data_IF_116041841857
#
_entry.id   IF_116041841857
#
_cell.length_a   1.000
_cell.length_b   1.000
_cell.length_c   1.000
_cell.angle_alpha   90.00
_cell.angle_beta   90.00
_cell.angle_gamma   90.00
#
_symmetry.space_group_name_H-M   'P 1'
#
loop_
_entity.id
_entity.type
_entity.pdbx_description
1 polymer ?
#
# COMPACT_ATOMS: atom_id res chain seq x y z
N UNK A 1 -36.83 -17.67 -12.23
CA UNK A 1 -36.23 -16.54 -11.30
C UNK A 1 -37.52 -15.49 -10.86
N UNK A 2 -37.88 -15.60 -10.04
CA UNK A 2 -38.89 -14.61 -9.24
C UNK A 2 -38.40 -13.51 -8.67
N UNK A 3 -39.40 -12.31 -8.85
CA UNK A 3 -38.88 -11.25 -9.12
C UNK A 3 -38.42 -10.60 -7.50
N UNK A 4 -38.61 -10.92 -6.61
CA UNK A 4 -38.66 -11.26 -5.15
C UNK A 4 -37.58 -11.35 -4.34
N UNK A 5 -36.17 -11.85 -5.29
CA UNK A 5 -34.95 -11.78 -4.51
C UNK A 5 -34.07 -10.59 -4.50
N UNK A 6 -34.34 -9.89 -5.61
CA UNK A 6 -33.32 -8.46 -5.91
C UNK A 6 -33.30 -7.67 -4.98
N UNK A 7 -34.77 -6.95 -4.17
CA UNK A 7 -34.58 -6.26 -3.19
C UNK A 7 -33.96 -6.59 -1.63
N UNK A 8 -33.88 -8.14 -1.23
CA UNK A 8 -33.45 -8.58 0.22
C UNK A 8 -31.81 -8.73 -0.12
N UNK A 9 -31.24 -8.55 -1.94
CA UNK A 9 -30.01 -9.11 -1.96
C UNK A 9 -29.45 -8.01 -1.94
N UNK A 10 -30.34 -6.62 -2.89
CA UNK A 10 -29.74 -5.11 -2.68
C UNK A 10 -29.16 -4.84 -1.28
N UNK A 11 -30.37 -4.64 -0.44
CA UNK A 11 -29.80 -4.52 1.57
C UNK A 11 -28.94 -4.93 1.56
N UNK A 12 -28.75 -6.26 1.23
CA UNK A 12 -28.01 -6.86 2.00
C UNK A 12 -26.81 -6.41 1.25
N UNK A 13 -26.11 -6.27 0.11
CA UNK A 13 -24.72 -5.79 -0.43
C UNK A 13 -24.76 -4.48 0.14
N UNK A 14 -25.64 -3.47 -0.01
CA UNK A 14 -25.64 -2.19 0.50
C UNK A 14 -25.65 -2.05 2.03
N UNK A 15 -25.87 -2.79 2.64
CA UNK A 15 -25.33 -2.54 4.25
C UNK A 15 -23.87 -3.40 4.17
N UNK A 16 -23.44 -4.49 3.89
CA UNK A 16 -22.04 -5.06 3.99
C UNK A 16 -21.52 -3.97 2.71
N UNK A 17 -21.45 -3.13 1.78
CA UNK A 17 -20.06 -2.40 1.27
C UNK A 17 -20.39 -1.16 2.67
N UNK A 18 -21.49 -0.78 2.82
CA UNK A 18 -21.28 0.67 3.73
C UNK A 18 -20.52 0.34 5.18
N UNK A 19 -20.83 -1.23 5.61
CA UNK A 19 -19.78 -1.45 7.29
C UNK A 19 -18.18 -1.72 6.61
N UNK A 20 -18.02 -2.15 4.98
CA UNK A 20 -16.96 -2.29 4.43
C UNK A 20 -16.02 -0.64 4.45
N UNK A 21 -16.81 0.06 4.12
CA UNK A 21 -16.14 1.73 4.16
C UNK A 21 -16.26 1.76 5.29
N UNK A 22 -16.87 2.16 5.96
CA UNK A 22 -16.51 2.28 7.89
C UNK A 22 -15.22 1.78 8.24
N UNK A 23 -15.52 0.16 8.31
CA UNK A 23 -14.13 -0.28 8.14
C UNK A 23 -12.96 0.05 7.96
N UNK A 24 -12.55 0.38 7.12
CA UNK A 24 -11.48 1.08 5.60
C UNK A 24 -11.34 2.17 6.05
N UNK A 25 -12.43 3.50 6.59
CA UNK A 25 -12.13 4.66 7.56
C UNK A 25 -11.39 4.92 8.61
N UNK A 26 -11.66 3.25 9.67
CA UNK A 26 -11.28 3.32 10.75
C UNK A 26 -10.05 3.06 10.55
N UNK A 27 -9.58 1.79 9.91
CA UNK A 27 -8.53 1.15 9.99
C UNK A 27 -7.09 1.92 8.72
N UNK A 28 -7.38 2.18 8.09
CA UNK A 28 -6.85 2.69 6.59
C UNK A 28 -6.54 3.70 6.28
N UNK A 29 -7.11 5.06 7.16
CA UNK A 29 -7.07 5.82 7.01
C UNK A 29 -6.30 6.71 7.96
N UNK A 30 -5.78 7.98 8.11
CA UNK A 30 -5.49 8.68 9.30
C UNK A 30 -3.96 8.73 9.24
N UNK A 31 -3.26 8.01 8.09
CA UNK A 31 -1.50 7.65 8.35
C UNK A 31 -0.86 8.74 7.97
N UNK A 32 -2.03 9.95 6.94
CA UNK A 32 -1.01 10.71 6.38
C UNK A 32 -2.39 12.46 5.86
N UNK A 33 -2.01 12.91 7.04
CA UNK A 33 -3.35 13.43 6.68
C UNK A 33 -2.49 15.17 6.61
N UNK A 34 -2.88 16.31 5.83
CA UNK A 34 -2.54 17.48 5.24
C UNK A 34 -3.62 18.43 5.78
N UNK A 35 -2.84 19.19 6.92
CA UNK A 35 -4.12 20.31 6.53
C UNK A 35 -5.33 20.07 7.29
N UNK A 36 -5.41 19.09 8.33
CA UNK A 36 -6.37 18.28 8.55
C UNK A 36 -7.24 17.50 7.65
N UNK A 37 -7.10 17.63 6.03
CA UNK A 37 -7.67 16.85 4.91
C UNK A 37 -7.07 15.40 4.84
N UNK A 38 -7.30 14.74 4.76
CA UNK A 38 -7.11 13.23 4.73
C UNK A 38 -7.77 12.83 3.46
N UNK A 39 -6.96 12.44 2.30
CA UNK A 39 -7.48 12.10 1.05
C UNK A 39 -8.02 10.70 1.09
N UNK A 40 -7.57 9.91 1.80
CA UNK A 40 -8.33 8.42 1.84
C UNK A 40 -9.75 8.75 2.56
N UNK A 41 -9.59 9.47 3.49
CA UNK A 41 -11.29 8.82 4.14
C UNK A 41 -12.13 10.26 3.16
N UNK A 42 -11.56 10.72 3.10
CA UNK A 42 -12.71 11.81 1.57
C UNK A 42 -13.12 10.85 0.63
N UNK A 43 -11.97 10.12 0.02
CA UNK A 43 -12.57 9.06 -1.41
C UNK A 43 -13.68 8.04 -0.33
N UNK A 44 -13.42 7.72 0.97
CA UNK A 44 -14.15 6.58 1.41
C UNK A 44 -15.68 7.01 1.65
N UNK A 45 -15.51 8.25 2.04
CA UNK A 45 -16.95 9.07 2.43
C UNK A 45 -17.41 9.42 0.91
N UNK A 46 -16.64 10.10 -0.02
CA UNK A 46 -17.52 9.98 -1.07
C UNK A 46 -17.98 8.46 -2.13
N UNK A 47 -17.27 7.74 -1.29
CA UNK A 47 -17.89 5.93 -2.26
C UNK A 47 -19.14 5.68 -1.36
N UNK A 48 -19.58 5.88 0.06
CA UNK A 48 -20.58 5.83 1.04
C UNK A 48 -21.58 6.47 0.02
N UNK A 49 -21.54 7.71 -0.66
CA UNK A 49 -22.31 8.72 -1.33
C UNK A 49 -22.77 7.99 -2.59
N UNK A 50 -21.48 7.38 -3.07
CA UNK A 50 -22.08 6.50 -4.86
C UNK A 50 -22.50 5.25 -4.46
N UNK A 51 -22.49 4.59 -3.51
CA UNK A 51 -23.12 3.60 -3.06
C UNK A 51 -24.71 3.45 -2.87
N UNK A 52 -24.95 4.63 -2.22
CA UNK A 52 -26.40 5.14 -2.17
C UNK A 52 -26.79 5.38 -3.10
N UNK A 53 -26.22 6.39 -3.85
CA UNK A 53 -27.06 6.46 -5.61
C UNK A 53 -27.38 5.24 -6.26
N UNK A 54 -26.57 4.42 -6.15
CA UNK A 54 -26.65 2.77 -6.94
C UNK A 54 -27.44 2.33 -6.10
N UNK A 55 -27.96 2.27 -5.11
CA UNK A 55 -29.12 1.53 -4.07
C UNK A 55 -30.30 2.47 -4.76
N UNK A 56 -30.65 3.54 -4.60
CA UNK A 56 -31.83 4.27 -5.15
C UNK A 56 -32.40 4.03 -6.82
N UNK A 57 -30.87 3.30 -7.40
CA UNK A 57 -30.90 2.82 -8.74
C UNK A 57 -31.28 1.93 -9.10
N UNK A 58 -31.17 0.80 -8.07
CA UNK A 58 -31.05 -0.61 -7.89
C UNK A 58 -30.74 -1.32 -8.61
N UNK A 59 -29.28 -0.73 -8.63
CA UNK A 59 -28.04 -1.50 -9.25
C UNK A 59 -26.80 -2.04 -8.58
N UNK A 60 -27.75 -3.39 -8.65
CA UNK A 60 -27.20 -4.62 -7.49
C UNK A 60 -25.45 -4.27 -8.23
N UNK A 61 -25.42 -4.71 -9.45
CA UNK A 61 -24.51 -4.89 -10.34
C UNK A 61 -23.21 -4.10 -9.80
N UNK A 62 -23.40 -2.90 -9.71
CA UNK A 62 -22.28 -1.70 -9.56
C UNK A 62 -22.01 -2.02 -7.73
N UNK A 63 -23.08 -2.22 -6.79
CA UNK A 63 -22.36 -2.41 -5.60
C UNK A 63 -21.24 -3.44 -5.52
N UNK A 64 -21.80 -5.00 -6.00
CA UNK A 64 -21.15 -6.29 -6.15
C UNK A 64 -19.83 -5.68 -6.70
N UNK A 65 -19.74 -5.21 -7.92
CA UNK A 65 -18.53 -4.90 -8.14
C UNK A 65 -17.67 -3.72 -7.52
N UNK A 66 -18.24 -2.80 -6.89
CA UNK A 66 -17.19 -2.00 -5.68
C UNK A 66 -16.73 -2.51 -5.18
N UNK A 67 -18.40 -3.61 -4.12
CA UNK A 67 -17.44 -4.23 -2.81
C UNK A 67 -16.19 -5.22 -3.30
N UNK A 68 -16.04 -5.71 -4.41
CA UNK A 68 -15.17 -6.44 -4.84
C UNK A 68 -13.95 -5.70 -5.43
N UNK A 69 -14.15 -4.46 -5.88
CA UNK A 69 -12.67 -3.90 -5.32
C UNK A 69 -12.52 -3.42 -4.29
N UNK A 70 -12.94 -3.25 -3.47
CA UNK A 70 -12.88 -2.43 -2.17
C UNK A 70 -11.98 -3.49 -1.08
N UNK A 71 -12.75 -4.91 -1.35
CA UNK A 71 -12.27 -6.18 -0.51
C UNK A 71 -10.91 -6.64 -1.39
N UNK A 72 -10.27 -6.36 -2.44
CA UNK A 72 -9.36 -7.11 -3.20
C UNK A 72 -8.13 -6.43 -2.64
N UNK A 73 -8.02 -4.95 -2.08
CA UNK A 73 -7.21 -4.20 -1.17
C UNK A 73 -6.90 -5.10 0.58
N UNK A 74 -7.99 -5.45 1.19
CA UNK A 74 -7.87 -6.29 2.08
C UNK A 74 -7.45 -7.80 2.02
N UNK A 75 -7.74 -8.36 1.01
CA UNK A 75 -7.31 -9.61 0.02
C UNK A 75 -5.65 -9.81 0.34
N UNK A 76 -5.45 -8.65 -0.17
CA UNK A 76 -3.70 -9.14 -0.19
C UNK A 76 -2.63 -8.33 0.99
N UNK A 77 -3.40 -7.24 1.50
CA UNK A 77 -3.37 -7.24 3.02
C UNK A 77 -3.42 -8.19 4.22
N UNK A 78 -3.88 -9.14 3.91
CA UNK A 78 -4.44 -10.36 4.49
C UNK A 78 -4.95 -10.10 5.73
N UNK A 79 -6.07 -9.33 5.40
CA UNK A 79 -7.10 -8.87 6.52
C UNK A 79 -8.03 -9.59 7.18
N UNK A 80 -7.35 -10.46 7.94
CA UNK A 80 -8.35 -11.56 8.56
C UNK A 80 -9.41 -10.99 9.92
N UNK A 81 -9.82 -9.98 10.35
CA UNK A 81 -10.36 -9.24 11.35
C UNK A 81 -11.27 -8.80 9.98
N UNK A 82 -11.26 -8.30 9.07
CA UNK A 82 -12.61 -7.77 8.27
C UNK A 82 -13.39 -9.20 7.85
N UNK A 83 -13.63 -10.06 8.04
CA UNK A 83 -14.63 -10.94 7.94
C UNK A 83 -15.49 -11.10 8.94
N UNK A 84 -14.98 -11.35 10.50
CA UNK A 84 -15.30 -11.24 11.69
C UNK A 84 -16.53 -9.66 12.00
N UNK A 85 -15.89 -9.01 11.56
CA UNK A 85 -16.08 -7.33 11.52
C UNK A 85 -17.59 -7.18 10.51
N UNK A 86 -17.47 -8.03 9.56
CA UNK A 86 -18.62 -7.33 8.66
C UNK A 86 -19.57 -8.65 8.95
N UNK A 87 -19.57 -9.79 9.37
CA UNK A 87 -20.34 -10.97 10.39
C UNK A 87 -21.11 -10.11 11.52
N UNK A 88 -20.05 -9.65 12.39
CA UNK A 88 -21.11 -9.28 13.90
C UNK A 88 -21.55 -7.65 13.49
N UNK A 89 -21.19 -6.79 12.25
CA UNK A 89 -21.56 -5.59 12.31
C UNK A 89 -23.21 -5.84 11.32
N UNK A 90 -23.56 -6.58 10.31
CA UNK A 90 -24.11 -6.96 9.38
C UNK A 90 -24.77 -8.24 9.37
N UNK A 91 -24.21 -8.84 10.48
CA UNK A 91 -25.25 -10.32 10.66
C UNK A 91 -24.65 -11.46 9.29
N UNK A 92 -24.30 -10.48 8.43
CA UNK A 92 -23.93 -11.48 7.29
C UNK A 92 -22.16 -12.35 6.58
N UNK A 93 -22.12 -13.38 6.47
CA UNK A 93 -20.89 -13.97 5.74
C UNK A 93 -20.26 -13.56 4.70
N UNK A 94 -18.86 -13.01 4.95
CA UNK A 94 -18.42 -12.65 3.90
C UNK A 94 -16.65 -13.82 4.01
N UNK A 95 -16.58 -14.63 2.93
CA UNK A 95 -14.70 -14.74 3.11
C UNK A 95 -14.35 -14.20 1.67
N UNK A 96 -13.59 -13.36 2.30
CA UNK A 96 -12.49 -13.05 1.47
C UNK A 96 -11.80 -13.97 0.17
N UNK A 97 -11.51 -15.46 0.79
CA UNK A 97 -10.70 -16.28 0.21
C UNK A 97 -11.59 -17.39 0.02
N UNK A 98 -12.76 -17.23 -0.14
CA UNK A 98 -13.60 -18.01 -1.11
C UNK A 98 -12.96 -18.72 -2.37
N UNK A 99 -12.90 -18.48 -3.32
CA UNK A 99 -12.16 -18.30 -4.55
C UNK A 99 -10.89 -19.01 -4.53
N UNK A 100 -9.72 -18.47 -3.38
CA UNK A 100 -8.86 -19.39 -3.07
C UNK A 100 -9.02 -21.01 -2.69
N UNK A 101 -9.85 -20.90 -1.25
CA UNK A 101 -9.89 -22.11 -0.35
C UNK A 101 -10.46 -22.81 -1.93
N UNK A 102 -11.55 -22.70 -3.06
CA UNK A 102 -11.67 -23.65 -3.81
C UNK A 102 -10.45 -23.99 -4.40
N UNK A 103 -9.69 -22.95 -4.92
CA UNK A 103 -8.46 -23.40 -5.53
C UNK A 103 -7.74 -24.78 -5.05
N UNK A 104 -7.38 -24.08 -3.57
CA UNK A 104 -6.72 -24.77 -3.00
C UNK A 104 -6.78 -26.25 -2.78
N UNK A 105 -8.25 -26.77 -2.35
CA UNK A 105 -8.97 -28.02 -2.44
C UNK A 105 -8.56 -28.53 -4.21
N UNK A 106 -8.84 -28.12 -4.94
CA UNK A 106 -8.21 -28.77 -6.30
C UNK A 106 -6.99 -28.97 -6.05
N UNK A 107 -6.05 -28.63 -5.95
CA UNK A 107 -4.65 -28.19 -5.79
C UNK A 107 -4.32 -29.83 -4.84
N UNK A 108 -4.91 -29.87 -3.83
CA UNK A 108 -4.81 -30.46 -2.64
C UNK A 108 -5.39 -31.71 -3.36
N UNK A 109 -6.14 -32.05 -4.11
CA UNK A 109 -7.32 -33.66 -4.56
C UNK A 109 -6.24 -33.95 -5.79
N UNK A 110 -5.33 -33.08 -6.44
CA UNK A 110 -4.76 -32.74 -7.57
C UNK A 110 -3.20 -33.81 -6.42
N UNK A 111 -2.75 -34.07 -5.67
CA UNK A 111 -1.86 -33.73 -4.71
C UNK A 111 -0.63 -33.23 -5.33
N UNK A 112 -0.59 -32.42 -6.32
CA UNK A 112 0.89 -31.59 -6.83
C UNK A 112 0.77 -30.30 -7.28
N UNK A 113 1.42 -29.35 -6.92
CA UNK A 113 1.43 -28.24 -7.58
C UNK A 113 2.13 -27.98 -9.08
N UNK A 114 1.07 -27.36 -10.02
CA UNK A 114 2.12 -27.92 -11.54
C UNK A 114 2.76 -26.97 -12.37
N UNK A 115 2.48 -25.44 -11.44
CA UNK A 115 2.94 -24.50 -12.26
C UNK A 115 3.06 -23.37 -11.03
N UNK A 116 3.71 -22.38 -11.19
CA UNK A 116 4.16 -21.20 -10.63
C UNK A 116 2.95 -20.66 -9.80
N UNK A 117 1.55 -20.63 -10.69
CA UNK A 117 0.77 -19.72 -10.17
C UNK A 117 -0.07 -20.49 -9.18
N UNK A 118 -0.09 -21.91 -9.20
CA UNK A 118 -0.79 -22.80 -8.27
C UNK A 118 0.28 -22.78 -6.58
N UNK A 119 1.71 -22.57 -7.23
CA UNK A 119 2.43 -22.29 -6.20
C UNK A 119 2.36 -21.02 -5.63
N UNK A 120 1.93 -20.22 -6.11
CA UNK A 120 2.02 -18.51 -5.31
C UNK A 120 0.27 -18.85 -4.39
N UNK A 121 -0.50 -19.68 -5.16
CA UNK A 121 -2.02 -19.77 -4.75
C UNK A 121 -1.50 -20.13 -3.31
N UNK A 122 -1.08 -21.79 -3.37
CA UNK A 122 -0.57 -22.63 -2.30
C UNK A 122 -0.20 -21.97 -1.17
N UNK A 123 1.69 -21.07 -1.13
CA UNK A 123 2.10 -20.11 -0.59
C UNK A 123 0.86 -18.74 0.29
N UNK A 124 0.36 -18.23 -0.35
CA UNK A 124 -0.30 -17.26 0.18
C UNK A 124 -1.42 -18.53 0.70
N UNK A 125 -2.38 -19.23 0.91
CA UNK A 125 -2.85 -19.63 1.78
C UNK A 125 -2.22 -20.26 2.91
N UNK A 126 -0.86 -20.68 3.08
CA UNK A 126 -0.15 -20.90 3.70
C UNK A 126 0.07 -20.12 5.17
N UNK A 127 0.12 -18.47 4.55
CA UNK A 127 0.35 -17.34 5.27
C UNK A 127 -0.86 -16.98 5.95
N UNK A 128 -1.60 -17.02 5.43
CA UNK A 128 -2.99 -16.50 5.86
C UNK A 128 -3.78 -17.57 6.89
N UNK A 129 -3.37 -18.72 6.57
CA UNK A 129 -4.08 -19.82 7.66
C UNK A 129 -3.60 -19.99 8.70
N UNK A 130 -2.52 -19.48 9.40
CA UNK A 130 -2.00 -18.99 10.54
C UNK A 130 -2.28 -17.85 11.56
N UNK A 131 -3.39 -17.19 10.72
CA UNK A 131 -4.07 -15.76 11.21
C UNK A 131 -5.29 -16.38 11.06
N UNK A 132 -6.11 -17.04 10.21
CA UNK A 132 -7.53 -17.79 10.10
C UNK A 132 -7.94 -18.17 11.56
N UNK A 133 -8.88 -18.06 12.31
CA UNK A 133 -9.61 -18.60 13.31
C UNK A 133 -9.52 -20.03 13.10
N UNK A 134 -10.31 -20.99 12.13
CA UNK A 134 -10.26 -22.46 11.95
C UNK A 134 -9.19 -22.32 10.46
N UNK A 135 -8.49 -22.64 11.43
CA UNK A 135 -7.27 -23.70 10.06
C UNK A 135 -8.24 -24.20 8.94
N UNK A 136 -8.73 -24.13 8.03
CA UNK A 136 -9.25 -24.85 6.99
C UNK A 136 -8.13 -25.71 6.83
N UNK A 137 -7.02 -25.80 6.43
CA UNK A 137 -6.02 -26.63 5.28
C UNK A 137 -4.57 -26.98 6.83
N UNK A 138 -4.46 -28.61 6.06
CA UNK A 138 -3.54 -29.06 7.32
C UNK A 138 -2.03 -28.21 6.82
N UNK A 139 -1.25 -27.45 7.45
CA UNK A 139 -0.58 -27.03 7.62
C UNK A 139 0.86 -27.99 7.13
N UNK A 140 0.94 -29.34 7.67
CA UNK A 140 1.79 -30.42 7.08
C UNK A 140 1.84 -30.36 5.63
N UNK A 141 0.21 -30.86 5.21
CA UNK A 141 0.10 -31.39 4.05
C UNK A 141 0.27 -30.04 2.88
N UNK A 142 0.30 -28.45 3.11
CA UNK A 142 0.36 -27.46 2.22
C UNK A 142 2.12 -27.24 2.17
N UNK A 143 2.67 -27.74 3.44
CA UNK A 143 4.37 -27.80 3.14
C UNK A 143 4.73 -29.04 2.51
N UNK A 144 4.15 -29.82 2.91
CA UNK A 144 4.67 -31.29 1.53
C UNK A 144 4.67 -30.84 0.16
N UNK A 145 3.43 -30.24 -0.15
CA UNK A 145 2.96 -29.98 -1.07
C UNK A 145 3.96 -28.54 -2.30
N UNK A 146 4.81 -27.86 -1.14
CA UNK A 146 5.46 -26.55 -1.38
C UNK A 146 6.95 -27.31 -1.33
N UNK A 147 6.91 -27.98 -0.76
CA UNK A 147 8.37 -28.86 -0.76
C UNK A 147 8.76 -29.31 -2.00
N UNK A 148 7.69 -30.03 -2.35
CA UNK A 148 8.30 -31.59 -3.72
C UNK A 148 7.84 -30.47 -4.99
N UNK A 149 7.52 -29.57 -4.77
CA UNK A 149 7.34 -28.81 -6.15
C UNK A 149 8.46 -27.87 -6.19
N UNK A 150 9.46 -27.16 -5.30
CA UNK A 150 10.83 -26.58 -4.96
C UNK A 150 11.70 -28.33 -5.41
N UNK A 151 11.69 -29.18 -5.10
CA UNK A 151 12.44 -30.31 -5.23
C UNK A 151 12.66 -30.82 -6.64
N UNK A 152 11.07 -30.61 -7.51
CA UNK A 152 10.58 -31.00 -8.72
C UNK A 152 11.34 -29.25 -9.74
N UNK A 153 11.58 -28.57 -9.29
CA UNK A 153 12.22 -27.77 -10.23
C UNK A 153 13.75 -27.51 -9.98
N UNK A 154 13.99 -27.21 -8.51
CA UNK A 154 15.83 -28.05 -8.23
C UNK A 154 16.16 -28.83 -9.09
N UNK A 155 15.89 -30.01 -9.49
CA UNK A 155 16.02 -31.28 -10.08
C UNK A 155 15.91 -30.95 -11.52
N UNK A 156 15.07 -30.22 -12.30
CA UNK A 156 15.01 -29.67 -13.84
C UNK A 156 15.77 -28.70 -13.97
N UNK A 157 16.24 -27.96 -13.31
CA UNK A 157 16.95 -26.48 -13.45
C UNK A 157 18.54 -27.08 -13.41
N UNK A 158 18.86 -27.92 -12.44
CA UNK A 158 20.65 -28.04 -12.11
C UNK A 158 21.24 -27.60 -11.34
N UNK A 159 21.79 -27.83 -10.80
CA UNK A 159 22.52 -27.25 -8.65
C UNK A 159 23.02 -25.75 -9.82
N UNK A 160 21.92 -24.75 -9.62
CA UNK A 160 22.25 -23.00 -9.29
C UNK A 160 21.65 -22.75 -7.85
N UNK A 161 22.19 -23.36 -6.88
CA UNK A 161 22.39 -22.24 -5.43
C UNK A 161 22.57 -20.65 -5.96
N UNK A 162 22.42 -20.48 -6.52
CA UNK A 162 22.43 -18.32 -5.81
C UNK A 162 21.92 -18.55 -4.45
N UNK A 163 22.95 -18.77 -3.39
CA UNK A 163 22.76 -18.60 -1.88
C UNK A 163 22.94 -17.05 -1.83
N UNK A 164 20.96 -16.75 -1.76
CA UNK A 164 21.30 -15.30 -1.11
C UNK A 164 21.18 -15.70 0.14
N UNK A 165 21.91 -16.07 0.86
CA UNK A 165 22.79 -15.73 2.58
C UNK A 165 23.90 -15.52 2.97
N UNK A 166 24.28 -14.59 2.20
CA UNK A 166 25.23 -13.88 2.90
C UNK A 166 24.21 -13.35 4.16
N UNK A 167 24.45 -13.71 5.22
CA UNK A 167 24.45 -12.40 6.88
C UNK A 167 25.16 -11.67 6.45
N UNK A 168 24.50 -10.80 6.13
CA UNK A 168 25.69 -9.52 6.76
C UNK A 168 25.93 -8.90 8.11
N UNK A 169 27.06 -9.10 8.41
CA UNK A 169 27.82 -8.75 9.59
C UNK A 169 27.40 -7.94 10.37
N UNK A 170 27.21 -6.82 11.18
CA UNK A 170 26.93 -5.96 12.13
C UNK A 170 28.21 -4.97 11.58
N UNK A 171 29.59 -5.62 11.40
CA UNK A 171 30.29 -4.70 10.75
C UNK A 171 30.57 -4.71 8.98
N UNK A 172 29.79 -4.99 8.32
CA UNK A 172 29.34 -4.73 7.34
C UNK A 172 28.38 -3.41 7.05
N UNK A 173 27.67 -3.24 8.17
CA UNK A 173 26.42 -1.63 8.40
C UNK A 173 27.48 -0.84 8.80
N UNK A 174 28.61 -0.48 9.27
CA UNK A 174 29.22 0.52 9.55
C UNK A 174 30.32 0.90 8.29
N UNK A 175 30.14 1.09 8.11
CA UNK A 175 31.03 2.44 6.64
C UNK A 175 30.71 2.54 5.43
N UNK A 176 29.99 1.43 4.63
CA UNK A 176 29.73 1.61 3.57
C UNK A 176 28.20 1.45 2.83
N UNK A 177 27.90 2.79 2.78
CA UNK A 177 26.54 3.49 2.23
C UNK A 177 26.30 2.05 1.02
N UNK A 178 25.75 0.96 1.12
CA UNK A 178 25.50 0.09 -0.50
C UNK A 178 23.56 1.02 -0.97
N UNK A 179 24.05 1.75 -2.05
CA UNK A 179 22.85 1.78 -2.53
C UNK A 179 22.33 0.58 -3.44
N UNK A 180 21.20 0.24 -3.00
CA UNK A 180 19.96 -0.59 -4.38
C UNK A 180 19.16 -0.12 -5.25
N UNK A 181 18.85 -0.44 -6.46
CA UNK A 181 17.94 0.48 -7.36
C UNK A 181 17.45 -0.65 -8.00
N UNK A 182 16.61 -1.50 -7.76
CA UNK A 182 15.90 -2.89 -9.19
C UNK A 182 17.23 -4.08 -8.66
N UNK A 183 17.59 -4.48 -7.34
CA UNK A 183 18.33 -5.56 -7.07
C UNK A 183 19.98 -5.22 -7.51
N UNK A 184 20.01 -4.01 -8.07
CA UNK A 184 21.81 -3.79 -8.50
C UNK A 184 21.84 -2.64 -7.69
N UNK A 185 23.45 -3.28 -7.14
CA UNK A 185 24.29 -2.52 -6.57
C UNK A 185 24.66 -1.31 -7.22
N UNK A 186 24.14 -0.32 -6.41
CA UNK A 186 25.09 1.01 -7.26
C UNK A 186 25.90 1.71 -6.60
N UNK A 187 27.21 2.06 -7.62
CA UNK A 187 28.26 3.20 -6.87
C UNK A 187 27.13 4.78 -6.54
N UNK A 188 27.84 5.54 -5.46
CA UNK A 188 27.91 6.28 -5.00
C UNK A 188 27.62 7.26 -6.17
N UNK A 189 28.73 7.60 -6.96
CA UNK A 189 28.62 8.23 -8.27
C UNK A 189 26.92 7.94 -9.31
N UNK A 190 27.27 6.85 -9.54
CA UNK A 190 25.61 6.06 -9.91
C UNK A 190 24.44 6.13 -9.94
N UNK A 191 24.50 6.43 -8.38
CA UNK A 191 23.22 6.37 -7.91
C UNK A 191 22.62 7.70 -7.71
N UNK A 192 23.84 8.91 -7.17
CA UNK A 192 23.72 10.93 -7.42
C UNK A 192 23.49 10.69 -8.93
N UNK A 193 23.88 10.34 -9.79
CA UNK A 193 23.53 10.16 -11.43
C UNK A 193 22.29 9.57 -12.02
N UNK A 194 21.36 8.78 -11.74
CA UNK A 194 20.41 8.20 -11.14
C UNK A 194 19.44 9.47 -10.51
N UNK A 195 19.88 9.32 -9.49
CA UNK A 195 18.92 10.79 -8.74
C UNK A 195 18.66 12.00 -9.51
N UNK A 196 19.97 12.57 -10.11
CA UNK A 196 19.98 13.99 -10.98
C UNK A 196 18.88 13.56 -11.97
N UNK A 197 18.77 12.28 -12.63
CA UNK A 197 18.09 11.96 -13.80
C UNK A 197 16.66 12.09 -13.80
N UNK A 198 16.38 11.41 -12.78
CA UNK A 198 15.36 11.24 -12.12
C UNK A 198 14.76 12.48 -11.33
N UNK A 199 15.11 13.60 -11.49
CA UNK A 199 14.89 15.04 -11.19
C UNK A 199 14.99 15.06 -9.40
N UNK A 200 15.61 13.90 -8.75
CA UNK A 200 15.35 14.09 -7.49
C UNK A 200 16.80 15.22 -7.03
N UNK A 201 16.49 16.31 -6.56
CA UNK A 201 17.43 17.58 -6.59
C UNK A 201 18.20 17.55 -4.72
N UNK A 202 17.68 17.10 -3.92
CA UNK A 202 18.60 16.54 -2.81
C UNK A 202 17.32 15.99 -1.70
N UNK A 203 18.02 15.29 -0.59
CA UNK A 203 16.68 13.94 0.57
C UNK A 203 17.58 14.39 1.76
N UNK A 204 17.05 14.87 2.53
CA UNK A 204 17.39 15.44 4.11
C UNK A 204 16.42 14.62 5.16
N UNK A 205 17.05 13.42 5.88
CA UNK A 205 15.95 13.24 7.53
C UNK A 205 15.86 13.88 8.33
N UNK A 206 15.24 13.54 9.03
CA UNK A 206 14.67 14.44 10.39
C UNK A 206 16.05 14.13 11.28
N UNK A 207 16.33 14.78 12.42
CA UNK A 207 17.24 14.86 13.33
C UNK A 207 17.27 13.25 13.97
N UNK A 208 15.51 12.49 14.13
CA UNK A 208 15.63 11.24 14.72
C UNK A 208 15.63 10.36 13.55
N UNK A 209 16.18 10.84 12.29
CA UNK A 209 15.96 10.28 11.13
C UNK A 209 14.93 8.72 11.18
N UNK A 210 13.81 9.33 11.55
CA UNK A 210 12.34 8.70 11.26
C UNK A 210 11.57 8.85 9.63
N UNK A 211 11.52 10.54 10.04
CA UNK A 211 11.09 10.85 8.68
C UNK A 211 11.90 11.66 7.94
N UNK A 212 11.81 11.92 6.65
CA UNK A 212 12.58 12.51 5.48
C UNK A 212 11.61 13.36 5.03
N UNK A 213 12.90 14.12 4.14
CA UNK A 213 11.83 15.71 2.86
C UNK A 213 12.74 15.28 1.80
N UNK A 214 12.41 15.45 0.52
CA UNK A 214 12.93 15.62 -0.42
C UNK A 214 12.25 16.34 -1.38
N UNK A 215 13.33 17.06 -2.02
CA UNK A 215 12.81 17.77 -3.32
C UNK A 215 13.06 17.46 -4.85
N UNK A 216 12.05 17.35 -5.60
CA UNK A 216 12.12 17.04 -6.73
C UNK A 216 11.53 17.70 -7.61
N UNK A 217 12.27 17.43 -8.99
CA UNK A 217 11.68 18.31 -9.83
C UNK A 217 11.36 17.22 -11.58
N UNK A 218 9.79 17.50 -11.78
CA UNK A 218 9.78 16.74 -12.85
C UNK A 218 8.68 17.38 -13.92
N UNK A 219 9.12 16.40 -15.36
CA UNK A 219 8.43 17.59 -16.61
C UNK A 219 9.35 18.51 -17.12
N UNK A 220 9.39 19.09 -17.98
CA UNK A 220 10.34 20.02 -18.58
C UNK A 220 9.84 21.31 -18.83
N UNK A 221 9.99 22.25 -18.88
CA UNK A 221 9.69 23.97 -19.29
C UNK A 221 8.12 24.10 -18.44
N UNK A 222 7.01 24.29 -19.34
CA UNK A 222 5.79 24.86 -18.96
C UNK A 222 5.34 23.75 -18.16
N UNK A 223 5.19 22.58 -18.23
CA UNK A 223 5.19 21.48 -17.68
C UNK A 223 5.15 20.79 -16.35
N UNK A 224 6.75 21.76 -16.15
CA UNK A 224 7.75 21.12 -15.35
C UNK A 224 6.89 21.81 -13.81
N UNK A 225 7.25 20.76 -12.69
CA UNK A 225 7.33 21.26 -11.47
C UNK A 225 8.15 20.87 -10.41
N UNK A 226 8.34 21.96 -9.56
CA UNK A 226 9.42 21.57 -8.28
C UNK A 226 8.61 21.37 -7.13
N UNK A 227 8.59 20.23 -6.44
CA UNK A 227 7.99 19.96 -5.13
C UNK A 227 9.34 19.60 -4.03
N UNK A 228 8.33 19.53 -2.80
CA UNK A 228 8.87 18.96 -1.41
C UNK A 228 7.87 17.93 -1.04
N UNK A 229 8.32 16.53 -1.43
CA UNK A 229 7.56 15.18 -0.43
C UNK A 229 8.43 15.22 0.71
N UNK A 230 7.53 15.05 1.68
CA UNK A 230 7.78 14.43 3.28
C UNK A 230 7.31 12.63 2.64
N UNK A 231 8.09 11.96 3.82
CA UNK A 231 8.10 10.92 4.35
C UNK A 231 7.86 10.43 5.52
N UNK A 232 7.35 10.06 5.66
CA UNK A 232 6.65 9.50 7.33
C UNK A 232 6.16 7.96 7.38
N UNK A 233 5.80 7.66 9.09
CA UNK A 233 5.73 6.58 9.31
C UNK A 233 4.18 6.58 8.61
N UNK A 234 4.07 5.05 7.87
CA UNK A 234 2.36 5.24 7.12
C UNK A 234 2.40 5.56 5.71
N UNK A 235 3.71 6.62 5.53
CA UNK A 235 3.38 7.07 3.62
C UNK A 235 4.50 8.23 3.13
N UNK A 236 4.18 8.76 1.88
CA UNK A 236 4.47 9.84 1.48
C UNK A 236 3.97 10.78 0.38
N UNK A 237 3.79 12.00 0.79
CA UNK A 237 3.27 12.77 -0.21
C UNK A 237 3.98 14.40 -0.81
N UNK A 238 3.46 15.11 -1.29
CA UNK A 238 3.71 16.61 -1.86
C UNK A 238 3.22 18.00 -0.63
N UNK A 239 4.21 18.05 0.37
CA UNK A 239 4.07 19.14 1.46
C UNK A 239 3.72 20.45 0.46
N UNK A 240 4.39 20.35 -0.40
CA UNK A 240 4.57 22.17 -1.29
C UNK A 240 4.91 21.75 -2.82
N UNK A 241 4.22 22.29 -3.66
CA UNK A 241 4.60 22.33 -4.94
C UNK A 241 4.01 23.39 -5.67
N UNK A 242 5.01 23.85 -6.85
CA UNK A 242 4.93 24.62 -7.70
C UNK A 242 5.58 24.14 -9.42
N UNK A 243 5.08 25.55 -10.18
CA UNK A 243 5.06 24.83 -11.85
C UNK A 243 6.71 25.65 -11.70
N UNK A 244 7.05 25.09 -12.28
CA UNK A 244 8.54 24.89 -12.92
C UNK A 244 9.76 23.90 -12.19
N UNK A 245 10.91 24.52 -13.54
CA UNK A 245 11.65 23.17 -13.28
C UNK A 245 12.66 23.58 -12.57
N UNK A 246 13.90 22.79 -11.21
CA UNK A 246 14.78 23.37 -11.13
C UNK A 246 14.77 24.76 -9.86
N UNK A 247 13.40 24.77 -9.19
CA UNK A 247 13.30 25.82 -8.49
C UNK A 247 14.19 25.98 -7.58
N UNK A 248 14.70 27.33 -7.43
CA UNK A 248 15.82 27.69 -6.27
C UNK A 248 15.13 27.36 -4.94
N UNK A 249 13.84 26.22 -4.42
CA UNK A 249 13.50 25.97 -2.71
C UNK A 249 14.64 25.20 -2.13
N UNK A 250 14.68 25.88 -1.03
CA UNK A 250 15.01 25.09 0.27
C UNK A 250 14.23 24.84 0.72
N UNK A 251 14.26 23.67 1.55
CA UNK A 251 13.65 22.79 2.61
C UNK A 251 14.34 22.26 3.86
N UNK A 252 14.53 22.43 5.05
CA UNK A 252 15.28 21.77 6.05
C UNK A 252 14.45 21.39 6.98
N UNK A 253 14.80 20.36 7.86
CA UNK A 253 14.36 20.13 9.25
C UNK A 253 14.37 20.96 10.38
N UNK A 254 14.16 21.70 11.00
CA UNK A 254 14.67 22.63 12.10
C UNK A 254 14.55 21.69 13.82
N UNK A 255 13.61 20.69 13.89
CA UNK A 255 13.40 19.57 14.51
C UNK A 255 12.89 18.42 14.24
N UNK A 256 12.31 17.46 15.32
CA UNK A 256 11.78 16.04 14.62
C UNK A 256 10.21 16.54 14.13
N UNK A 257 9.74 17.84 14.18
CA UNK A 257 8.18 18.05 14.22
C UNK A 257 7.81 19.02 13.51
N UNK A 258 8.95 20.07 13.09
CA UNK A 258 9.30 21.04 12.02
C UNK A 258 10.00 21.26 10.96
N UNK A 259 9.54 21.35 9.88
CA UNK A 259 10.05 21.80 8.77
C UNK A 259 10.00 23.43 8.05
N UNK A 260 11.09 23.67 7.52
CA UNK A 260 11.22 25.03 7.25
C UNK A 260 11.19 25.22 5.77
N UNK A 261 10.66 25.87 4.62
CA UNK A 261 10.33 26.16 3.55
C UNK A 261 10.96 27.41 3.19
N UNK A 262 11.75 27.49 2.82
CA UNK A 262 12.53 28.65 1.82
C UNK A 262 12.14 29.20 0.45
N UNK A 263 11.32 29.90 0.12
CA UNK A 263 10.77 29.91 -1.47
C UNK A 263 10.88 31.06 -2.18
N UNK A 264 10.42 31.73 -3.71
CA UNK A 264 10.02 32.71 -3.63
C UNK A 264 8.52 32.65 -3.65
N UNK A 265 8.26 34.05 -3.71
CA UNK A 265 6.32 33.59 -4.45
C UNK A 265 5.96 32.93 -5.74
N UNK A 266 5.65 32.01 -5.79
CA UNK A 266 5.26 31.35 -6.82
C UNK A 266 4.06 30.65 -6.96
N UNK A 267 3.40 30.66 -8.30
CA UNK A 267 1.82 29.97 -8.25
C UNK A 267 2.38 28.64 -7.57
N UNK A 268 1.35 28.12 -6.50
CA UNK A 268 1.54 27.02 -5.54
C UNK A 268 0.34 26.06 -6.33
N UNK A 269 0.40 24.56 -6.53
CA UNK A 269 -0.34 23.51 -6.77
C UNK A 269 -0.65 22.83 -5.36
N UNK A 270 0.40 23.17 -4.32
CA UNK A 270 -0.36 22.83 -2.91
C UNK A 270 0.94 23.63 -1.90
N UNK A 271 0.39 23.94 -1.14
CA UNK A 271 0.88 24.70 0.36
C UNK A 271 0.46 24.41 1.70
N UNK A 272 0.51 23.35 2.00
CA UNK A 272 0.26 22.95 3.37
C UNK A 272 1.09 23.38 4.33
N UNK A 273 0.53 23.59 5.94
CA UNK A 273 0.74 24.02 7.06
C UNK A 273 0.84 23.17 7.96
N UNK A 274 0.26 21.99 7.76
CA UNK A 274 0.93 20.09 8.73
C UNK A 274 0.69 19.47 8.04
N UNK A 275 1.71 18.48 8.42
CA UNK A 275 1.03 17.27 7.98
C UNK A 275 1.02 16.69 9.68
N UNK A 276 0.26 15.94 9.29
CA UNK A 276 -0.20 14.73 10.81
C UNK A 276 0.16 12.89 10.28
N UNK A 277 0.13 12.22 11.06
CA UNK A 277 -0.31 10.71 11.17
C UNK A 277 -0.91 10.70 12.40
N UNK A 278 -1.24 9.12 12.61
CA UNK A 278 -1.73 8.77 14.12
C UNK A 278 -1.10 9.15 15.15
N UNK A 279 0.42 9.33 15.20
CA UNK A 279 1.49 9.48 15.70
C UNK A 279 1.99 10.45 16.09
N UNK A 280 2.10 11.26 15.44
CA UNK A 280 2.85 12.43 14.85
C UNK A 280 2.58 13.82 14.01
N UNK A 281 2.80 14.91 14.68
CA UNK A 281 2.71 16.10 13.75
C UNK A 281 3.96 16.92 13.61
N UNK A 282 3.60 17.24 12.22
CA UNK A 282 4.88 18.18 11.86
C UNK A 282 4.36 19.46 11.11
N UNK A 283 4.94 20.32 11.54
CA UNK A 283 4.63 21.99 11.59
C UNK A 283 5.14 22.28 9.88
N UNK A 284 5.00 22.67 9.15
CA UNK A 284 5.75 23.59 8.00
C UNK A 284 5.22 24.74 8.10
N UNK A 285 6.48 25.71 8.09
CA UNK A 285 6.79 26.69 8.21
C UNK A 285 7.20 27.58 6.53
N UNK A 286 7.12 28.48 6.57
CA UNK A 286 7.19 28.68 5.10
C UNK A 286 8.29 30.49 5.25
N UNK A 287 9.35 31.03 4.65
CA UNK A 287 9.93 32.00 4.03
C UNK A 287 9.62 32.28 3.06
N UNK A 288 9.28 33.16 2.65
CA UNK A 288 8.71 34.15 1.13
C UNK A 288 9.99 35.27 1.00
N UNK A 289 11.26 34.79 0.17
CA UNK A 289 12.18 35.58 0.13
C UNK A 289 11.95 36.37 -1.13
#
# INVERSE_FOLDING_TARGET
>A
MTFKEKPEELDKYRHIIIVTLDYLIENYTGFLVFDDYDAGKEYYLQEKNQVEKYYEQRRLDRIKSKLAKLTQNLYFRRDINYQNHIKEQTGYSIDLYDDLHLKINQIIQKGKISDADEFRDVHFMNQIREKEANKSFDTNHLNDLIDKYKEDIFSQTGHFRIDFQKELTEDDVVEKKIFMVNNKQLTEEAYDKLRKDQGLLYKVNSPNRKNWIELQSNGKNECALTYIVIGVDGGSGSIYCVKGENLPIKAYWIDDSTILIETKKYETLNRYQKVSTKNTVINIKYIDN
#
